data_IF_415628182145
#
_entry.id   IF_415628182145
#
_cell.length_a   1.000
_cell.length_b   1.000
_cell.length_c   1.000
_cell.angle_alpha   90.00
_cell.angle_beta   90.00
_cell.angle_gamma   90.00
#
_symmetry.space_group_name_H-M   'P 1'
#
loop_
_entity.id
_entity.type
_entity.pdbx_description
1 polymer ?
#
# COMPACT_ATOMS: atom_id res chain seq x y z
N UNK A 1 32.52 -30.77 -11.35
CA UNK A 1 31.46 -29.61 -11.38
C UNK A 1 30.69 -29.28 -10.55
N UNK A 2 30.29 -28.29 -9.61
CA UNK A 2 29.58 -28.07 -8.01
C UNK A 2 28.20 -28.07 -8.48
N UNK A 3 27.33 -28.92 -8.13
CA UNK A 3 26.08 -29.08 -8.16
C UNK A 3 26.02 -27.73 -8.06
N UNK A 4 24.59 -26.57 -9.34
CA UNK A 4 24.28 -25.92 -8.97
C UNK A 4 22.39 -25.99 -7.96
N UNK A 5 23.16 -25.75 -6.68
CA UNK A 5 21.87 -25.70 -5.98
C UNK A 5 20.76 -25.16 -5.99
N UNK A 6 19.73 -26.04 -6.41
CA UNK A 6 17.74 -25.21 -7.45
C UNK A 6 18.02 -24.49 -6.12
N UNK A 7 17.72 -23.26 -6.71
CA UNK A 7 16.94 -22.39 -5.52
C UNK A 7 15.74 -22.34 -4.78
N UNK A 8 16.11 -22.09 -3.49
CA UNK A 8 15.09 -22.46 -2.78
C UNK A 8 14.20 -21.92 -2.17
N UNK A 9 12.67 -22.83 -2.21
CA UNK A 9 11.50 -22.19 -2.33
C UNK A 9 11.96 -20.86 -1.72
N UNK A 10 12.37 -21.03 -0.33
CA UNK A 10 12.24 -19.34 0.37
C UNK A 10 13.08 -18.38 -0.34
N UNK A 11 13.89 -19.04 -0.88
CA UNK A 11 14.38 -17.25 -1.69
C UNK A 11 13.29 -16.52 -3.22
N UNK A 12 13.20 -17.95 -3.41
CA UNK A 12 11.35 -17.64 -4.18
C UNK A 12 10.52 -16.98 -3.84
N UNK A 13 10.40 -17.25 -2.50
CA UNK A 13 9.26 -16.37 -1.84
C UNK A 13 9.44 -15.35 -1.70
N UNK A 14 10.73 -14.74 -1.42
CA UNK A 14 11.58 -13.61 -1.38
C UNK A 14 11.55 -12.83 -2.14
N UNK A 15 12.25 -13.38 -3.34
CA UNK A 15 11.97 -12.40 -4.43
C UNK A 15 10.83 -12.11 -5.21
N UNK A 16 9.81 -12.87 -5.03
CA UNK A 16 8.09 -12.63 -5.38
C UNK A 16 8.15 -11.24 -4.68
N UNK A 17 7.85 -11.55 -3.20
CA UNK A 17 7.18 -10.47 -2.35
C UNK A 17 8.77 -9.08 -2.39
N UNK A 18 9.47 -8.96 -3.07
CA UNK A 18 9.98 -7.70 -3.22
C UNK A 18 9.82 -7.67 -4.71
N UNK A 19 9.80 -8.03 -5.58
CA UNK A 19 9.70 -7.94 -7.04
C UNK A 19 8.32 -8.07 -7.38
N UNK A 20 7.23 -8.72 -6.97
CA UNK A 20 6.30 -8.89 -7.43
C UNK A 20 5.94 -9.80 -8.79
N UNK A 21 7.10 -10.88 -8.73
CA UNK A 21 7.75 -10.82 -9.86
C UNK A 21 7.93 -12.68 -9.81
N UNK A 22 7.26 -13.83 -10.63
CA UNK A 22 8.19 -15.27 -10.28
C UNK A 22 9.81 -15.10 -10.38
N UNK A 23 10.48 -15.43 -9.80
CA UNK A 23 12.00 -15.36 -10.22
C UNK A 23 12.41 -16.32 -11.35
N UNK A 24 13.28 -15.58 -11.65
CA UNK A 24 13.31 -16.24 -13.16
C UNK A 24 13.94 -17.82 -13.48
N UNK A 25 14.85 -17.88 -12.25
CA UNK A 25 15.81 -19.52 -11.98
C UNK A 25 15.16 -20.23 -11.04
N UNK A 26 14.34 -19.97 -10.80
CA UNK A 26 13.74 -20.92 -9.62
C UNK A 26 12.17 -21.34 -9.49
N UNK A 27 11.62 -22.11 -8.84
CA UNK A 27 10.45 -22.86 -8.44
C UNK A 27 9.02 -21.83 -8.11
N UNK A 28 8.47 -21.90 -9.54
CA UNK A 28 6.97 -21.43 -9.44
C UNK A 28 5.75 -22.26 -8.36
N UNK A 29 6.09 -22.16 -7.75
CA UNK A 29 4.95 -23.36 -6.66
C UNK A 29 3.58 -22.58 -6.27
N UNK A 30 2.63 -23.04 -5.54
CA UNK A 30 1.13 -22.47 -5.22
C UNK A 30 1.46 -21.06 -4.37
N UNK A 31 2.31 -21.37 -3.28
CA UNK A 31 2.93 -19.95 -2.68
C UNK A 31 3.51 -18.74 -3.21
N UNK A 32 4.55 -18.77 -4.07
CA UNK A 32 5.29 -18.45 -5.11
C UNK A 32 4.32 -17.67 -6.36
N UNK A 33 3.01 -18.30 -6.64
CA UNK A 33 1.95 -17.94 -7.06
C UNK A 33 1.39 -17.00 -6.84
N UNK A 34 0.73 -17.48 -5.02
CA UNK A 34 -0.04 -16.57 -4.86
C UNK A 34 0.77 -15.22 -4.43
N UNK A 35 1.90 -15.44 -4.13
CA UNK A 35 2.90 -13.95 -3.69
C UNK A 35 2.31 -13.28 -4.53
N UNK A 36 2.62 -13.50 -6.32
CA UNK A 36 2.99 -12.89 -7.03
C UNK A 36 1.72 -12.48 -7.30
N UNK A 37 0.08 -12.90 -7.62
CA UNK A 37 -1.24 -12.60 -7.95
C UNK A 37 -1.46 -11.80 -7.23
N UNK A 38 -1.49 -12.44 -6.04
CA UNK A 38 -2.02 -11.18 -4.90
C UNK A 38 -1.35 -9.81 -5.27
N UNK A 39 -0.34 -9.84 -5.12
CA UNK A 39 0.70 -8.33 -5.32
C UNK A 39 1.73 -8.46 -4.04
N UNK A 40 1.71 -9.63 -3.32
CA UNK A 40 1.92 -9.37 -1.89
C UNK A 40 3.03 -8.53 -1.42
N UNK A 41 3.37 -8.10 -2.02
CA UNK A 41 4.97 -7.43 -1.80
C UNK A 41 4.12 -5.77 -1.74
N UNK A 42 3.12 -5.28 -1.98
CA UNK A 42 2.51 -4.30 -1.03
C UNK A 42 1.53 -4.05 -0.06
N UNK A 43 1.06 -5.55 0.56
CA UNK A 43 0.35 -5.67 1.58
C UNK A 43 0.96 -5.30 2.94
N UNK A 44 2.23 -5.36 2.92
CA UNK A 44 2.86 -4.43 4.38
C UNK A 44 2.59 -3.22 4.44
N UNK A 45 1.81 -2.01 3.14
CA UNK A 45 1.45 -0.70 3.36
C UNK A 45 0.27 -1.03 4.31
N UNK A 46 -0.82 -1.94 4.09
CA UNK A 46 -2.34 -2.32 4.76
C UNK A 46 -1.77 -2.96 5.74
N UNK A 47 -0.84 -4.21 6.33
CA UNK A 47 -0.59 -4.61 7.57
C UNK A 47 0.09 -3.02 8.42
N UNK A 48 0.57 -2.67 7.97
CA UNK A 48 1.20 -1.26 8.67
C UNK A 48 0.16 -0.47 9.10
N UNK A 49 -0.89 0.07 8.37
CA UNK A 49 -2.03 0.87 8.67
C UNK A 49 -2.79 -0.23 10.08
N UNK A 50 -3.03 -1.31 9.55
CA UNK A 50 -3.65 -1.87 10.65
C UNK A 50 -2.88 -2.15 11.91
N UNK A 51 -0.84 -2.41 12.00
CA UNK A 51 -0.34 -2.07 12.78
C UNK A 51 -0.45 -0.83 13.94
N UNK A 52 -0.43 0.43 12.99
CA UNK A 52 -1.09 1.58 13.59
C UNK A 52 -2.20 1.77 14.40
N UNK A 53 -3.36 1.34 13.58
CA UNK A 53 -4.63 1.37 14.67
C UNK A 53 -4.56 0.19 16.05
N UNK A 54 -4.04 -1.09 15.74
CA UNK A 54 -3.80 -1.99 16.56
C UNK A 54 -3.08 -1.23 18.33
N UNK A 55 -2.17 -0.17 17.34
CA UNK A 55 -0.92 -0.32 18.69
C UNK A 55 -1.29 1.53 19.41
N UNK A 56 -2.32 2.03 18.72
CA UNK A 56 -3.19 3.22 19.20
C UNK A 56 -4.69 2.85 19.93
N UNK A 57 -4.53 1.70 19.93
CA UNK A 57 -5.80 1.05 20.48
C UNK A 57 -5.74 0.61 21.58
N UNK A 58 -4.30 -0.09 21.80
CA UNK A 58 -3.39 -0.48 23.25
C UNK A 58 -3.82 0.98 24.19
N UNK A 59 -4.38 -0.21 25.42
CA UNK A 59 -4.90 0.81 26.70
C UNK A 59 -6.08 1.59 26.69
N UNK A 60 -7.02 1.50 25.91
CA UNK A 60 -8.43 2.19 25.08
C UNK A 60 -9.44 1.07 25.52
N UNK A 61 -10.37 1.42 26.61
CA UNK A 61 -11.82 1.27 26.93
C UNK A 61 -12.19 0.71 25.97
N UNK A 62 -12.69 -0.59 26.07
CA UNK A 62 -13.67 -1.38 24.63
C UNK A 62 -12.47 -1.88 23.76
N UNK A 63 -11.42 -1.68 23.63
CA UNK A 63 -10.20 -2.38 23.22
C UNK A 63 -10.74 -4.32 23.14
N UNK A 64 -10.98 -4.54 22.21
CA UNK A 64 -11.36 -6.22 21.59
C UNK A 64 -10.14 -6.70 20.74
N UNK A 65 -9.43 -7.65 21.25
CA UNK A 65 -8.05 -8.35 20.54
C UNK A 65 -9.05 -9.25 19.15
N UNK A 66 -10.31 -9.63 19.33
CA UNK A 66 -10.78 -10.44 18.65
C UNK A 66 -11.10 -9.85 17.44
N UNK A 67 -11.96 -8.17 17.70
CA UNK A 67 -12.67 -7.46 16.37
C UNK A 67 -11.14 -6.51 15.91
N UNK A 68 -10.07 -6.64 16.49
CA UNK A 68 -8.81 -5.99 16.01
C UNK A 68 -8.17 -7.13 15.09
N UNK A 69 -8.22 -8.14 15.49
CA UNK A 69 -7.52 -9.23 14.44
C UNK A 69 -8.42 -9.86 13.53
N UNK A 70 -9.64 -9.70 13.46
CA UNK A 70 -10.60 -9.42 12.25
C UNK A 70 -10.49 -8.92 11.46
N UNK A 71 -10.33 -7.15 11.78
CA UNK A 71 -10.50 -5.99 11.14
C UNK A 71 -9.09 -5.71 10.17
N UNK A 72 -7.80 -6.09 10.75
CA UNK A 72 -6.51 -5.97 10.35
C UNK A 72 -6.68 -7.30 8.78
N UNK A 73 -6.79 -8.51 9.44
CA UNK A 73 -7.63 -10.16 8.52
C UNK A 73 -8.34 -8.82 7.14
N UNK A 74 -9.38 -8.57 7.34
CA UNK A 74 -10.62 -7.98 6.37
C UNK A 74 -9.99 -6.69 5.66
N UNK A 75 -9.20 -5.71 6.24
CA UNK A 75 -8.78 -4.72 5.76
C UNK A 75 -7.84 -5.18 4.18
N UNK A 76 -7.23 -6.57 4.41
CA UNK A 76 -5.91 -7.47 3.65
C UNK A 76 -6.49 -7.91 2.66
N UNK A 77 -7.44 -8.78 3.08
CA UNK A 77 -8.78 -9.41 2.16
C UNK A 77 -8.83 -8.70 1.13
N UNK A 78 -9.73 -7.22 1.55
CA UNK A 78 -9.84 -5.90 0.56
C UNK A 78 -9.53 -5.57 -0.44
N UNK A 79 -7.67 -5.58 0.54
CA UNK A 79 -6.88 -5.01 -0.88
C UNK A 79 -5.88 -6.49 -1.64
N UNK A 80 -6.29 -7.59 -0.86
CA UNK A 80 -6.02 -8.73 -2.11
C UNK A 80 -7.21 -8.68 -3.17
N UNK A 81 -8.42 -8.60 -2.84
CA UNK A 81 -9.48 -8.91 -3.71
C UNK A 81 -9.52 -7.59 -4.51
N UNK A 82 -8.83 -5.96 -4.58
CA UNK A 82 -8.87 -4.90 -5.12
C UNK A 82 -7.67 -5.22 -6.38
N UNK A 83 -6.59 -6.09 -5.76
CA UNK A 83 -5.36 -6.50 -6.09
C UNK A 83 -5.89 -7.15 -7.59
N UNK A 84 -7.11 -8.60 -6.96
CA UNK A 84 -7.30 -9.48 -7.80
C UNK A 84 -8.20 -8.92 -8.87
N UNK A 85 -9.22 -8.27 -8.75
CA UNK A 85 -10.42 -8.04 -9.56
C UNK A 85 -9.45 -6.48 -10.29
N UNK A 86 -8.58 -5.85 -9.92
CA UNK A 86 -7.76 -5.05 -11.14
C UNK A 86 -7.21 -6.21 -12.05
N UNK A 87 -6.94 -6.94 -11.75
CA UNK A 87 -6.05 -8.07 -12.97
C UNK A 87 -7.17 -9.31 -14.05
N UNK A 88 -8.57 -8.70 -12.73
CA UNK A 88 -9.70 -9.37 -14.26
C UNK A 88 -10.13 -8.23 -15.35
N UNK A 89 -10.08 -6.89 -14.43
CA UNK A 89 -10.75 -6.03 -15.63
C UNK A 89 -9.54 -5.63 -16.56
N UNK A 90 -8.34 -5.41 -16.33
CA UNK A 90 -7.48 -5.05 -16.99
C UNK A 90 -7.60 -6.63 -18.57
N UNK A 91 -8.13 -7.81 -18.30
CA UNK A 91 -7.38 -8.90 -19.19
C UNK A 91 -9.18 -8.38 -19.90
N UNK A 92 -9.76 -7.51 -19.34
CA UNK A 92 -11.34 -7.67 -20.05
C UNK A 92 -11.23 -6.47 -21.29
N UNK A 93 -10.30 -5.49 -21.14
CA UNK A 93 -10.57 -3.96 -21.33
C UNK A 93 -9.23 -4.12 -22.62
N UNK A 94 -8.41 -5.02 -22.29
CA UNK A 94 -7.37 -4.61 -23.41
C UNK A 94 -6.34 -3.77 -22.80
N UNK A 95 -6.35 -3.05 -21.93
CA UNK A 95 -5.48 -2.05 -21.21
C UNK A 95 -3.95 -2.90 -20.92
N UNK A 96 -4.06 -3.78 -21.28
CA UNK A 96 -2.64 -4.44 -20.81
C UNK A 96 -1.76 -5.07 -22.28
N UNK A 97 -1.04 -4.07 -23.20
CA UNK A 97 -0.76 -4.56 -24.21
C UNK A 97 0.75 -4.71 -23.73
N UNK A 98 1.32 -5.61 -24.42
CA UNK A 98 3.32 -5.71 -24.33
C UNK A 98 3.80 -4.49 -24.04
N UNK A 99 3.38 -3.65 -24.99
CA UNK A 99 3.52 -1.95 -24.90
C UNK A 99 3.44 -1.32 -23.62
N UNK A 100 2.34 -1.46 -22.90
CA UNK A 100 2.41 -0.72 -21.31
C UNK A 100 3.00 -1.44 -20.47
N UNK A 101 3.63 -0.09 -19.69
CA UNK A 101 4.57 -0.03 -18.41
C UNK A 101 4.90 -1.17 -17.46
N UNK A 102 3.19 -1.79 -17.07
CA UNK A 102 3.05 -2.63 -16.27
C UNK A 102 3.85 -4.03 -16.50
N UNK A 103 3.65 -4.31 -17.94
CA UNK A 103 4.34 -5.79 -19.00
C UNK A 103 5.77 -5.74 -18.51
N UNK A 104 6.74 -4.24 -18.69
CA UNK A 104 7.87 -4.49 -18.21
C UNK A 104 8.70 -4.24 -16.94
N UNK A 105 7.73 -4.61 -15.57
CA UNK A 105 7.96 -4.66 -14.19
C UNK A 105 7.08 -5.73 -13.61
N UNK A 106 6.00 -6.24 -13.94
CA UNK A 106 5.27 -7.19 -13.44
C UNK A 106 3.81 -7.84 -14.52
N UNK A 107 4.57 -8.79 -14.66
CA UNK A 107 3.73 -9.43 -15.79
C UNK A 107 2.56 -9.64 -15.39
N UNK A 108 1.73 -9.48 -16.22
CA UNK A 108 -0.19 -10.02 -16.16
C UNK A 108 0.08 -11.49 -15.59
N UNK A 109 -0.59 -11.92 -14.90
CA UNK A 109 -0.60 -13.09 -14.07
C UNK A 109 -1.56 -14.05 -15.29
N UNK A 110 -2.21 -13.34 -16.16
CA UNK A 110 -3.95 -14.57 -16.73
C UNK A 110 -2.49 -14.30 -18.10
N UNK A 111 -2.49 -13.37 -18.51
CA UNK A 111 -1.45 -12.99 -20.39
C UNK A 111 -0.37 -13.99 -20.27
N UNK A 112 0.66 -13.55 -18.60
CA UNK A 112 1.80 -14.38 -19.07
C UNK A 112 1.63 -16.06 -18.50
N UNK A 113 0.46 -16.83 -18.11
CA UNK A 113 0.42 -18.10 -18.51
C UNK A 113 0.06 -18.35 -16.71
N UNK A 114 0.83 -17.31 -15.92
CA UNK A 114 0.89 -18.53 -14.59
C UNK A 114 -0.36 -18.15 -13.59
N UNK A 115 -1.79 -17.93 -14.02
CA UNK A 115 -2.74 -18.57 -13.43
C UNK A 115 -3.62 -18.60 -14.51
N UNK A 116 -4.71 -20.00 -14.87
CA UNK A 116 -6.08 -19.76 -15.43
C UNK A 116 -6.73 -18.20 -15.01
N UNK A 117 -7.82 -18.02 -16.12
CA UNK A 117 -8.92 -16.90 -15.60
C UNK A 117 -9.96 -17.58 -14.62
N UNK A 118 -10.10 -18.72 -15.12
CA UNK A 118 -11.01 -19.14 -13.82
C UNK A 118 -10.49 -20.09 -12.87
N UNK A 119 -9.10 -19.58 -12.21
CA UNK A 119 -8.68 -19.98 -11.29
C UNK A 119 -8.52 -18.72 -10.36
N UNK A 120 -8.41 -17.39 -11.43
CA UNK A 120 -8.32 -16.34 -10.74
C UNK A 120 -9.63 -15.80 -10.07
N UNK A 121 -10.93 -15.74 -11.41
CA UNK A 121 -12.32 -16.09 -10.50
C UNK A 121 -12.54 -16.79 -9.08
N UNK A 122 -12.25 -17.88 -9.67
CA UNK A 122 -12.17 -18.40 -8.26
C UNK A 122 -11.93 -17.91 -6.78
N UNK A 123 -10.61 -17.57 -6.99
CA UNK A 123 -9.99 -16.49 -6.02
C UNK A 123 -10.22 -15.47 -5.39
N UNK A 124 -10.64 -15.04 -6.89
CA UNK A 124 -11.43 -13.52 -6.53
C UNK A 124 -13.00 -13.52 -5.59
N UNK A 125 -13.79 -15.07 -5.82
CA UNK A 125 -15.04 -15.15 -5.31
C UNK A 125 -14.29 -15.53 -4.15
N UNK A 126 -13.49 -16.57 -3.48
CA UNK A 126 -13.17 -17.18 -2.14
C UNK A 126 -12.93 -15.87 -1.36
N UNK A 127 -11.87 -14.59 -1.65
CA UNK A 127 -11.50 -13.41 -1.09
C UNK A 127 -12.67 -12.72 -0.65
N UNK A 128 -13.60 -12.22 -1.83
CA UNK A 128 -14.57 -11.62 -1.39
C UNK A 128 -15.33 -12.13 -0.57
N UNK A 129 -15.65 -13.47 -0.54
CA UNK A 129 -16.73 -13.97 0.90
C UNK A 129 -16.06 -13.65 1.83
N UNK A 130 -14.87 -14.35 1.87
CA UNK A 130 -14.18 -14.54 3.67
C UNK A 130 -14.14 -13.19 3.85
N UNK A 131 -14.06 -11.91 2.68
CA UNK A 131 -13.94 -10.69 3.57
C UNK A 131 -15.67 -9.98 3.56
N UNK A 132 -16.39 -10.41 3.23
CA UNK A 132 -17.70 -10.35 3.20
C UNK A 132 -18.23 -11.18 4.53
N UNK A 133 -17.63 -12.09 4.84
CA UNK A 133 -18.29 -12.49 6.32
C UNK A 133 -17.49 -11.93 7.38
N UNK A 134 -16.07 -11.86 7.72
CA UNK A 134 -15.43 -10.69 8.20
C UNK A 134 -16.40 -9.05 8.29
N UNK A 135 -16.61 -8.77 7.68
CA UNK A 135 -17.34 -7.63 7.69
C UNK A 135 -18.87 -7.49 8.04
N UNK A 136 -19.70 -8.51 8.02
CA UNK A 136 -20.90 -9.19 8.72
C UNK A 136 -20.87 -9.07 9.94
N UNK A 137 -19.65 -10.60 10.51
CA UNK A 137 -19.14 -10.48 11.90
C UNK A 137 -19.05 -9.12 12.73
N UNK A 138 -18.18 -8.09 11.90
CA UNK A 138 -17.78 -7.21 12.47
C UNK A 138 -18.59 -5.99 12.75
N UNK A 139 -19.17 -6.16 11.54
CA UNK A 139 -20.53 -5.20 11.56
C UNK A 139 -22.06 -5.22 12.81
N UNK A 140 -22.09 -6.88 12.93
CA UNK A 140 -22.76 -7.35 14.29
C UNK A 140 -22.19 -7.40 15.85
N UNK A 141 -20.93 -7.17 15.61
CA UNK A 141 -20.60 -7.14 17.09
C UNK A 141 -20.02 -5.29 16.94
N UNK A 142 -19.90 -4.48 16.66
CA UNK A 142 -19.86 -2.67 16.88
C UNK A 142 -20.91 -2.09 15.68
N UNK A 143 -21.54 -2.66 15.10
CA UNK A 143 -22.83 -1.93 14.38
C UNK A 143 -22.58 -1.04 12.87
N UNK A 144 -23.05 0.02 12.42
CA UNK A 144 -23.21 0.03 11.34
C UNK A 144 -22.16 0.86 10.77
N UNK A 145 -20.86 1.67 11.74
CA UNK A 145 -20.20 2.27 11.24
C UNK A 145 -19.00 1.49 10.31
N UNK A 146 -18.97 0.30 10.88
CA UNK A 146 -18.39 -0.61 10.09
C UNK A 146 -18.30 -0.63 8.32
N UNK A 147 -19.67 -0.64 8.55
CA UNK A 147 -20.54 -0.77 7.33
C UNK A 147 -19.66 0.59 6.25
N UNK A 148 -20.07 1.68 7.49
CA UNK A 148 -19.49 2.72 6.46
C UNK A 148 -18.30 3.18 5.99
N UNK A 149 -17.25 2.48 6.84
CA UNK A 149 -15.91 2.56 6.30
C UNK A 149 -15.51 1.44 5.41
N UNK A 150 -16.14 0.25 5.29
CA UNK A 150 -15.74 -0.76 4.52
C UNK A 150 -16.46 0.23 3.00
N UNK A 151 -17.42 0.51 3.24
CA UNK A 151 -18.41 0.95 1.91
C UNK A 151 -18.01 2.16 1.35
N UNK A 152 -17.21 3.29 2.18
CA UNK A 152 -16.49 4.32 1.85
C UNK A 152 -14.96 3.81 1.11
N UNK A 153 -14.28 3.00 1.67
CA UNK A 153 -13.40 2.72 0.87
C UNK A 153 -13.66 1.72 -0.53
N UNK A 154 -14.72 0.75 -0.79
CA UNK A 154 -15.00 0.47 -1.93
C UNK A 154 -15.35 1.15 -2.65
N UNK A 155 -16.30 2.44 -2.40
CA UNK A 155 -16.44 3.45 -3.19
C UNK A 155 -15.31 4.11 -3.73
N UNK A 156 -14.83 4.41 -2.77
CA UNK A 156 -13.28 5.03 -3.51
C UNK A 156 -12.51 4.04 -3.84
N UNK A 157 -12.22 2.91 -4.01
CA UNK A 157 -11.42 2.11 -4.79
C UNK A 157 -12.17 2.13 -6.20
N UNK A 158 -13.47 1.53 -6.15
CA UNK A 158 -14.20 1.64 -8.15
C UNK A 158 -13.98 2.70 -8.37
N UNK A 159 -14.38 3.94 -7.48
CA UNK A 159 -14.22 5.41 -8.21
C UNK A 159 -12.69 5.51 -8.50
N UNK A 160 -11.64 5.02 -8.12
CA UNK A 160 -10.23 5.36 -8.59
C UNK A 160 -9.85 4.86 -9.86
N UNK A 161 -10.63 3.52 -10.61
CA UNK A 161 -10.24 3.16 -11.56
C UNK A 161 -11.73 3.09 -12.76
N UNK A 162 -12.59 2.57 -12.30
CA UNK A 162 -13.51 2.58 -12.61
C UNK A 162 -14.75 3.78 -13.18
N UNK A 163 -15.39 3.65 -14.27
CA UNK A 163 -16.08 4.69 -14.63
C UNK A 163 -17.72 4.55 -14.27
N UNK A 164 -18.35 6.06 -13.75
CA UNK A 164 -17.91 7.68 -14.32
C UNK A 164 -16.87 8.02 -13.91
N UNK A 165 -16.72 7.67 -12.72
CA UNK A 165 -15.65 9.38 -12.01
C UNK A 165 -13.97 8.68 -12.21
N UNK A 166 -13.18 8.01 -12.43
CA UNK A 166 -11.90 7.38 -12.90
C UNK A 166 -11.30 8.43 -12.03
N UNK A 167 -11.07 8.97 -10.35
CA UNK A 167 -10.62 9.54 -9.84
C UNK A 167 -8.70 9.50 -10.57
N UNK A 168 -8.45 8.17 -10.63
CA UNK A 168 -6.84 8.54 -10.86
C UNK A 168 -6.87 9.26 -12.45
N UNK A 169 -7.95 9.27 -13.31
CA UNK A 169 -7.94 10.02 -14.83
C UNK A 169 -7.87 11.72 -14.65
N UNK A 170 -8.05 11.82 -13.18
CA UNK A 170 -8.54 13.15 -13.09
C UNK A 170 -8.11 14.04 -12.14
N UNK A 171 -6.74 13.02 -11.36
CA UNK A 171 -5.67 14.03 -10.65
C UNK A 171 -6.05 13.90 -9.35
N UNK A 172 -7.28 13.19 -9.10
CA UNK A 172 -7.60 12.57 -7.35
C UNK A 172 -7.04 11.08 -7.05
N UNK A 173 -6.57 10.76 -7.84
CA UNK A 173 -5.51 9.09 -7.36
C UNK A 173 -5.08 9.19 -5.98
N UNK A 174 -4.34 10.41 -5.71
CA UNK A 174 -2.95 10.57 -4.69
C UNK A 174 -3.96 10.75 -3.67
N UNK A 175 -4.79 12.08 -3.70
CA UNK A 175 -5.69 12.01 -2.58
C UNK A 175 -6.59 10.79 -1.70
N UNK A 176 -6.98 10.25 -3.27
CA UNK A 176 -7.69 9.00 -2.48
C UNK A 176 -7.14 8.02 -1.71
N UNK A 177 -6.07 7.38 -2.53
CA UNK A 177 -5.08 7.41 -1.33
C UNK A 177 -4.53 7.08 -0.03
N UNK A 178 -4.82 9.04 -0.15
CA UNK A 178 -4.03 9.15 1.25
C UNK A 178 -5.16 9.19 1.74
N UNK A 179 -6.31 9.15 1.31
CA UNK A 179 -7.83 8.89 2.65
C UNK A 179 -8.24 7.13 2.87
N UNK A 180 -7.10 6.89 1.56
CA UNK A 180 -8.18 5.15 2.09
C UNK A 180 -6.71 4.35 2.90
N UNK A 181 -5.40 4.63 2.87
CA UNK A 181 -4.65 4.11 3.63
C UNK A 181 -4.37 4.85 5.03
N UNK A 182 -4.78 6.46 4.91
CA UNK A 182 -4.76 6.83 6.34
C UNK A 182 -5.80 6.88 7.11
N UNK A 183 -6.91 7.54 7.36
CA UNK A 183 -7.96 7.73 7.55
C UNK A 183 -8.87 6.40 7.69
N UNK A 184 -9.29 5.73 6.54
CA UNK A 184 -10.06 5.00 6.38
C UNK A 184 -9.43 3.46 6.78
N UNK A 185 -8.38 3.26 6.17
CA UNK A 185 -7.78 2.24 7.13
C UNK A 185 -7.77 2.29 8.42
N UNK A 186 -6.72 2.59 8.95
CA UNK A 186 -6.45 3.46 10.55
C UNK A 186 -8.04 3.64 11.00
N UNK A 187 -8.41 4.15 11.46
CA UNK A 187 -9.88 4.91 11.77
C UNK A 187 -10.75 3.33 11.71
N UNK A 188 -11.11 2.89 10.85
CA UNK A 188 -11.89 1.97 9.97
C UNK A 188 -12.10 0.50 11.28
N UNK A 189 -9.95 0.22 10.98
CA UNK A 189 -9.38 -0.76 11.85
C UNK A 189 -9.73 -0.55 13.36
N UNK A 190 -8.87 0.54 13.85
CA UNK A 190 -9.47 1.24 15.29
C UNK A 190 -11.10 1.21 15.87
N UNK A 191 -11.89 1.65 15.06
CA UNK A 191 -13.19 1.39 15.09
C UNK A 191 -13.54 0.10 15.46
N UNK A 192 -13.90 -0.93 14.46
CA UNK A 192 -13.67 -2.15 14.51
C UNK A 192 -12.95 -3.04 15.56
N UNK A 193 -11.81 -2.22 16.32
CA UNK A 193 -11.01 -3.11 17.73
C UNK A 193 -11.99 -2.50 18.80
N UNK A 194 -11.79 -1.44 19.07
CA UNK A 194 -12.09 -0.24 20.34
C UNK A 194 -14.12 -0.09 20.38
N UNK A 195 -14.45 0.63 19.52
CA UNK A 195 -16.37 0.60 19.22
C UNK A 195 -16.87 2.15 19.21
N UNK A 196 -15.13 2.97 18.92
CA UNK A 196 -14.77 4.22 18.73
C UNK A 196 -14.01 4.95 18.46
N UNK A 197 -14.06 6.45 17.32
CA UNK A 197 -12.82 7.09 16.84
C UNK A 197 -12.87 8.50 17.16
N UNK A 198 -12.27 8.68 17.55
CA UNK A 198 -11.60 10.45 17.84
C UNK A 198 -10.91 11.13 16.51
N UNK A 199 -10.97 12.20 16.88
CA UNK A 199 -10.20 13.35 15.76
C UNK A 199 -8.73 12.90 16.29
N UNK A 200 -8.26 12.71 17.66
CA UNK A 200 -7.01 12.42 18.06
C UNK A 200 -6.55 11.13 17.17
N UNK A 201 -7.03 10.12 16.96
CA UNK A 201 -6.58 9.14 15.49
C UNK A 201 -7.29 9.34 14.59
N UNK A 202 -7.97 10.28 13.81
CA UNK A 202 -7.55 10.37 12.70
C UNK A 202 -6.36 11.33 12.47
N UNK A 203 -6.15 12.58 13.24
CA UNK A 203 -4.46 13.25 13.19
C UNK A 203 -3.58 11.93 13.23
N UNK A 204 -3.47 10.74 14.14
CA UNK A 204 -2.51 9.91 13.95
C UNK A 204 -2.10 8.98 12.98
N UNK A 205 -3.74 8.74 12.01
CA UNK A 205 -3.47 8.33 10.86
C UNK A 205 -2.86 8.76 9.44
N UNK A 206 -2.74 10.26 9.63
CA UNK A 206 -2.15 11.18 8.87
C UNK A 206 -0.99 10.74 8.01
N UNK A 207 0.41 10.90 9.45
CA UNK A 207 1.51 10.42 8.79
C UNK A 207 1.96 9.50 7.75
N UNK A 208 0.75 8.12 7.94
CA UNK A 208 1.03 6.68 7.88
C UNK A 208 0.36 6.60 6.42
N UNK A 209 -1.17 7.68 6.42
CA UNK A 209 -1.35 7.92 4.97
C UNK A 209 -0.51 8.76 3.70
N UNK A 210 0.29 9.71 4.16
CA UNK A 210 0.94 10.21 4.00
C UNK A 210 2.58 9.57 3.13
N UNK A 211 2.90 8.77 3.78
CA UNK A 211 3.88 7.89 3.20
C UNK A 211 3.78 7.10 2.21
N UNK A 212 2.39 6.54 2.67
CA UNK A 212 1.57 5.88 1.65
C UNK A 212 1.57 6.24 -0.24
N UNK A 213 1.14 7.77 -0.08
CA UNK A 213 1.06 8.42 -1.02
C UNK A 213 2.53 8.96 -2.05
N UNK A 214 3.05 8.73 -0.64
CA UNK A 214 4.70 8.99 -1.69
C UNK A 214 4.99 7.72 -2.59
N UNK A 215 4.63 6.73 -2.39
CA UNK A 215 5.20 5.88 -3.05
C UNK A 215 3.84 5.62 -4.44
N UNK A 216 2.87 6.22 -3.69
CA UNK A 216 1.91 6.23 -5.56
C UNK A 216 2.00 7.41 -6.31
N UNK A 217 2.91 8.58 -5.68
CA UNK A 217 3.39 9.76 -6.12
C UNK A 217 4.79 8.95 -7.08
N UNK A 218 5.50 8.33 -6.62
CA UNK A 218 6.51 7.85 -7.07
C UNK A 218 6.41 6.94 -8.54
N UNK A 219 5.44 5.99 -8.50
CA UNK A 219 4.95 5.29 -9.23
C UNK A 219 3.96 5.96 -10.64
N UNK A 220 3.60 7.43 -10.05
CA UNK A 220 3.04 8.18 -11.52
C UNK A 220 3.65 8.86 -11.57
N UNK A 221 4.92 9.39 -11.40
CA UNK A 221 6.04 10.07 -11.94
C UNK A 221 6.92 9.12 -12.95
N UNK A 222 6.86 8.13 -12.86
CA UNK A 222 7.43 6.59 -13.54
C UNK A 222 6.95 6.54 -14.65
N UNK A 223 5.31 6.75 -14.14
CA UNK A 223 4.20 6.47 -15.43
C UNK A 223 3.88 7.51 -16.09
N UNK A 224 4.08 8.81 -16.19
CA UNK A 224 4.36 10.02 -16.91
C UNK A 224 4.27 10.16 -18.62
N UNK A 225 5.46 9.33 -19.21
CA UNK A 225 5.64 8.79 -20.61
C UNK A 225 4.80 8.30 -21.27
N UNK A 226 3.85 7.35 -20.67
CA UNK A 226 2.55 6.78 -20.47
C UNK A 226 1.29 6.81 -20.53
N UNK A 227 1.13 7.78 -19.61
CA UNK A 227 -0.29 7.90 -18.93
C UNK A 227 -0.62 9.14 -19.55
N UNK A 228 0.40 9.71 -19.87
CA UNK A 228 -0.27 11.37 -20.93
C UNK A 228 -0.37 11.35 -21.91
N UNK A 229 0.00 10.19 -22.38
CA UNK A 229 -0.16 9.97 -24.44
C UNK A 229 -1.86 9.83 -24.49
N UNK A 230 -2.10 8.85 -23.05
CA UNK A 230 -3.34 7.74 -22.96
C UNK A 230 -4.08 9.11 -22.41
N UNK A 231 -4.57 10.69 -22.43
CA UNK A 231 -5.14 11.32 -21.84
C UNK A 231 -5.60 10.80 -20.04
N UNK A 232 -4.65 10.20 -19.69
CA UNK A 232 -4.53 9.45 -18.64
C UNK A 232 -4.19 10.80 -17.43
N UNK A 233 -4.78 11.82 -16.45
CA UNK A 233 -4.51 13.21 -15.54
C UNK A 233 -4.24 12.65 -14.57
N UNK A 234 -3.06 12.14 -14.42
CA UNK A 234 -2.53 11.66 -12.71
C UNK A 234 -2.42 12.74 -11.96
N UNK A 235 -1.89 12.69 -11.01
CA UNK A 235 -1.99 14.44 -10.19
C UNK A 235 -0.31 14.57 -10.89
N UNK A 236 0.53 13.34 -10.89
CA UNK A 236 1.97 13.88 -11.60
C UNK A 236 1.93 14.75 -13.11
N UNK A 237 1.12 13.92 -13.75
CA UNK A 237 1.19 14.01 -15.21
C UNK A 237 0.20 15.73 -15.03
N UNK A 238 -0.64 16.54 -14.35
CA UNK A 238 -0.78 17.44 -13.91
C UNK A 238 0.27 18.39 -13.39
N UNK A 239 0.55 18.22 -12.72
CA UNK A 239 2.04 18.94 -12.43
C UNK A 239 3.30 19.03 -12.83
N UNK A 240 3.38 18.03 -13.64
CA UNK A 240 4.56 17.77 -14.84
C UNK A 240 5.52 17.06 -14.08
N UNK A 241 6.34 16.44 -14.25
CA UNK A 241 7.71 15.48 -13.75
C UNK A 241 8.40 16.45 -12.49
N UNK A 242 8.53 17.51 -12.67
CA UNK A 242 9.64 18.06 -11.92
C UNK A 242 8.89 18.50 -10.67
N UNK A 243 7.71 19.40 -10.59
CA UNK A 243 6.81 19.54 -9.67
C UNK A 243 6.80 18.38 -8.77
N UNK A 244 6.03 17.55 -9.45
CA UNK A 244 5.59 15.97 -9.07
C UNK A 244 6.56 15.35 -7.89
N UNK A 245 8.05 15.71 -8.63
CA UNK A 245 9.10 15.04 -7.91
C UNK A 245 9.17 16.43 -6.80
N UNK A 246 9.09 17.32 -6.63
CA UNK A 246 9.01 18.35 -5.34
C UNK A 246 8.04 18.40 -4.64
N UNK A 247 6.80 17.80 -4.83
CA UNK A 247 5.89 17.97 -3.98
C UNK A 247 5.78 16.35 -3.30
N UNK A 248 6.21 15.31 -3.97
CA UNK A 248 6.67 13.93 -3.33
C UNK A 248 7.62 14.14 -2.21
N UNK A 249 8.75 15.17 -2.47
CA UNK A 249 9.91 15.61 -1.03
C UNK A 249 8.97 15.78 0.03
N UNK A 250 8.31 16.90 -0.75
CA UNK A 250 7.22 18.07 0.56
C UNK A 250 6.42 16.93 1.40
N UNK A 251 6.09 16.06 0.66
CA UNK A 251 5.33 14.95 1.37
C UNK A 251 5.95 14.33 2.54
N UNK A 252 7.39 13.72 2.06
CA UNK A 252 8.19 12.73 2.77
C UNK A 252 8.68 13.65 4.06
N UNK A 253 8.93 15.17 3.73
CA UNK A 253 9.05 15.95 4.89
C UNK A 253 7.80 16.01 5.79
N UNK A 254 6.91 16.55 4.89
CA UNK A 254 5.96 16.55 5.51
C UNK A 254 5.01 15.47 6.92
N UNK A 255 5.39 14.12 6.34
CA UNK A 255 5.54 12.93 6.96
C UNK A 255 5.78 13.51 8.69
N UNK A 256 7.11 13.45 8.56
CA UNK A 256 8.07 14.02 9.91
C UNK A 256 7.23 15.16 10.30
N UNK A 257 6.74 16.32 9.75
CA UNK A 257 6.19 17.49 10.58
C UNK A 257 4.48 16.62 11.03
N UNK A 258 3.69 16.07 10.53
CA UNK A 258 2.33 15.10 10.60
C UNK A 258 2.93 14.67 12.22
N UNK A 259 3.69 13.88 12.50
CA UNK A 259 4.32 13.05 13.68
C UNK A 259 4.85 13.29 14.65
N UNK A 260 5.27 14.74 14.16
CA UNK A 260 5.73 15.61 15.78
C UNK A 260 4.35 16.87 16.02
N UNK A 261 3.14 17.01 15.20
CA UNK A 261 2.04 17.98 15.45
C UNK A 261 1.05 17.16 16.13
N UNK A 262 1.21 15.58 15.51
CA UNK A 262 0.78 14.54 16.49
C UNK A 262 0.82 14.32 17.69
N UNK A 263 2.15 13.92 18.00
CA UNK A 263 2.05 14.22 19.38
C UNK A 263 2.28 15.23 20.03
N UNK A 264 2.79 16.49 19.61
CA UNK A 264 2.63 17.33 20.44
C UNK A 264 0.81 18.05 20.63
N UNK A 265 -0.17 17.28 19.74
CA UNK A 265 -1.36 17.42 19.66
C UNK A 265 -1.58 15.82 20.77
N UNK A 266 -1.14 15.48 21.36
CA UNK A 266 -1.96 14.18 22.09
C UNK A 266 -2.02 12.92 21.09
N UNK A 267 -2.14 13.37 20.16
CA UNK A 267 -2.75 11.66 19.36
C UNK A 267 -2.01 10.87 19.22
N UNK A 268 -0.79 10.89 19.37
CA UNK A 268 0.15 9.86 19.45
C UNK A 268 1.20 10.19 20.89
N UNK A 269 2.01 9.17 21.15
CA UNK A 269 2.73 8.77 22.27
C UNK A 269 4.31 9.21 21.88
N UNK A 270 5.10 10.43 22.71
CA UNK A 270 6.41 10.88 22.35
C UNK A 270 7.74 9.55 21.49
N UNK A 271 7.05 8.69 21.86
CA UNK A 271 8.47 7.75 21.20
C UNK A 271 7.84 7.56 19.60
N UNK A 272 7.07 7.92 18.99
CA UNK A 272 6.65 7.53 17.92
C UNK A 272 7.56 9.10 17.16
N UNK A 273 8.34 10.10 17.54
CA UNK A 273 9.34 11.01 17.09
C UNK A 273 10.57 9.79 16.72
N UNK A 274 10.53 8.68 17.46
CA UNK A 274 11.82 7.69 16.70
C UNK A 274 11.65 7.45 15.28
N UNK A 275 10.66 8.08 14.31
CA UNK A 275 10.46 8.65 13.29
C UNK A 275 11.91 9.37 12.68
N UNK A 276 12.27 9.93 13.36
CA UNK A 276 13.48 10.62 13.19
C UNK A 276 14.77 10.24 12.15
N UNK A 277 14.97 8.98 13.36
CA UNK A 277 16.26 8.15 12.80
C UNK A 277 15.70 7.51 11.21
N UNK A 278 14.69 7.62 10.61
CA UNK A 278 14.76 7.56 9.29
C UNK A 278 15.21 8.96 8.26
N UNK A 279 15.86 9.89 8.68
CA UNK A 279 16.05 11.21 8.05
C UNK A 279 17.36 10.84 7.45
N UNK A 280 18.41 10.25 7.89
CA UNK A 280 19.31 9.97 7.22
C UNK A 280 19.50 8.97 5.56
N UNK A 281 18.07 8.07 5.75
CA UNK A 281 17.60 7.85 4.17
C UNK A 281 16.63 8.43 3.70
N UNK A 282 16.00 9.81 4.10
CA UNK A 282 15.79 10.76 3.36
C UNK A 282 16.60 11.79 2.73
N UNK A 283 17.86 12.24 3.54
CA UNK A 283 18.64 12.99 3.14
C UNK A 283 19.65 12.14 2.19
N UNK A 284 19.50 10.53 1.95
CA UNK A 284 20.26 9.63 0.72
C UNK A 284 18.96 9.59 -0.34
N UNK A 285 18.39 9.84 0.17
CA UNK A 285 16.84 9.61 -1.70
C UNK A 285 16.87 11.18 -2.44
N UNK A 286 17.22 11.77 -1.39
CA UNK A 286 16.70 13.38 -1.92
C UNK A 286 17.46 14.01 -3.26
N UNK A 287 18.93 13.50 -3.58
CA UNK A 287 19.19 13.90 -4.85
C UNK A 287 18.90 13.07 -5.71
N UNK A 288 18.26 11.80 -5.36
CA UNK A 288 17.81 11.24 -6.82
C UNK A 288 16.54 12.36 -7.32
N UNK A 289 15.42 12.29 -6.30
CA UNK A 289 14.72 13.16 -6.47
C UNK A 289 14.43 14.61 -6.83
N UNK A 290 15.80 14.94 -7.11
CA UNK A 290 15.94 16.42 -7.48
C UNK A 290 16.94 16.24 -9.02
N UNK A 291 16.71 14.99 -9.66
CA UNK A 291 17.13 15.51 -10.98
C UNK A 291 16.51 14.23 -11.52
N UNK A 292 16.37 13.90 -12.98
CA UNK A 292 15.72 12.75 -14.06
C UNK A 292 16.08 11.77 -13.60
N UNK A 293 15.50 10.67 -13.76
CA UNK A 293 15.90 9.32 -13.90
C UNK A 293 17.17 8.87 -14.90
N UNK A 294 17.97 8.14 -14.96
CA UNK A 294 18.92 7.80 -15.81
C UNK A 294 17.87 7.43 -17.03
N UNK A 295 18.80 6.84 -18.23
CA UNK A 295 17.91 7.07 -19.43
C UNK A 295 17.76 5.45 -19.81
N UNK A 296 19.06 4.60 -18.96
CA UNK A 296 18.68 3.32 -19.17
C UNK A 296 18.75 2.42 -17.93
N UNK A 297 18.38 1.34 -17.35
CA UNK A 297 18.31 0.54 -16.18
C UNK A 297 19.35 0.23 -15.90
N UNK A 298 19.62 0.78 -14.23
CA UNK A 298 20.57 0.12 -13.85
C UNK A 298 21.14 -1.31 -13.90
N UNK A 299 22.34 -1.87 -14.23
CA UNK A 299 22.96 -3.24 -14.03
C UNK A 299 21.59 -3.47 -12.83
N UNK A 300 21.14 -4.90 -12.80
CA UNK A 300 20.58 -5.58 -11.91
C UNK A 300 19.25 -4.99 -10.79
N UNK A 301 18.65 -4.24 -11.83
CA UNK A 301 17.45 -3.24 -11.43
C UNK A 301 16.17 -4.16 -11.65
N UNK A 302 15.69 -4.65 -10.77
CA UNK A 302 14.31 -5.84 -11.27
C UNK A 302 13.02 -5.17 -11.37
N UNK A 303 12.69 -3.73 -11.23
CA UNK A 303 11.26 -3.11 -11.59
C UNK A 303 11.40 -1.91 -12.64
N UNK A 304 12.33 -2.04 -13.19
CA UNK A 304 12.31 -0.80 -14.01
C UNK A 304 11.41 -0.79 -15.24
N UNK A 305 10.67 0.43 -15.50
CA UNK A 305 10.91 1.64 -15.28
C UNK A 305 10.89 2.21 -13.83
N UNK A 306 9.96 1.50 -12.73
CA UNK A 306 9.99 1.95 -11.57
C UNK A 306 11.53 2.70 -11.15
N UNK A 307 11.60 3.55 -11.14
CA UNK A 307 12.82 4.44 -10.57
C UNK A 307 12.45 5.28 -9.22
N UNK A 308 11.11 6.23 -9.25
CA UNK A 308 11.04 7.40 -7.91
C UNK A 308 9.90 6.47 -7.00
N UNK A 309 9.14 5.39 -7.65
CA UNK A 309 8.67 4.47 -6.55
C UNK A 309 9.32 3.67 -5.67
N UNK A 310 10.65 3.22 -6.35
CA UNK A 310 11.57 2.48 -5.51
C UNK A 310 12.19 2.97 -4.73
N UNK A 311 12.71 4.20 -4.63
CA UNK A 311 13.25 5.34 -4.04
C UNK A 311 12.24 5.66 -3.22
N UNK A 312 11.24 6.14 -3.26
CA UNK A 312 10.66 6.30 -1.74
C UNK A 312 10.10 5.43 -1.03
N UNK A 313 9.99 3.81 -1.31
CA UNK A 313 9.68 2.68 -0.50
C UNK A 313 11.49 2.45 -0.17
N UNK A 314 12.26 2.73 -0.32
CA UNK A 314 13.66 3.15 0.69
C UNK A 314 13.43 3.55 1.76
N UNK A 315 12.77 4.91 2.09
CA UNK A 315 12.33 5.92 2.91
C UNK A 315 11.33 5.19 3.61
N UNK A 316 10.17 5.16 3.11
CA UNK A 316 9.20 4.13 3.47
C UNK A 316 9.02 3.19 4.55
N UNK A 317 9.80 2.66 4.22
CA UNK A 317 9.97 1.04 4.84
C UNK A 317 10.22 1.26 5.81
N UNK A 318 11.35 2.00 6.50
CA UNK A 318 12.09 2.60 7.52
C UNK A 318 11.65 3.53 7.95
N UNK A 319 10.84 4.54 7.85
CA UNK A 319 10.11 5.27 8.52
C UNK A 319 8.62 4.58 8.84
N UNK A 320 8.21 3.98 8.20
CA UNK A 320 6.60 3.71 8.29
C UNK A 320 7.39 2.60 9.73
N UNK A 321 7.95 2.14 9.86
CA UNK A 321 8.76 0.61 10.16
C UNK A 321 8.93 1.66 11.77
N UNK A 322 9.68 2.90 11.87
CA UNK A 322 10.07 3.61 12.84
C UNK A 322 9.00 4.29 13.79
N UNK A 323 7.81 4.74 12.84
CA UNK A 323 6.66 4.80 13.26
C UNK A 323 5.87 3.85 14.30
N UNK A 324 6.22 2.32 13.74
CA UNK A 324 5.39 1.71 14.44
C UNK A 324 6.10 1.16 15.78
N UNK A 325 7.33 1.06 15.70
CA UNK A 325 8.21 0.78 17.10
C UNK A 325 7.99 1.78 17.74
N UNK A 326 8.05 3.34 17.61
CA UNK A 326 7.58 4.16 18.51
C UNK A 326 6.33 4.25 19.17
N UNK A 327 5.35 3.94 18.76
CA UNK A 327 3.36 3.39 18.95
C UNK A 327 3.88 2.27 19.50
N UNK A 328 4.65 1.06 19.54
CA UNK A 328 4.89 0.16 20.21
C UNK A 328 5.51 0.09 21.70
N UNK A 329 6.86 1.31 21.34
CA UNK A 329 7.57 1.59 22.64
C UNK A 329 6.07 2.41 23.84
N UNK A 330 5.37 3.36 23.36
CA UNK A 330 4.91 4.11 23.54
C UNK A 330 3.19 3.23 24.33
N UNK A 331 2.67 2.60 23.58
CA UNK A 331 2.03 0.95 23.88
C UNK A 331 2.55 0.57 25.51
N UNK A 332 3.48 0.25 24.79
CA UNK A 332 4.37 -0.52 26.47
C UNK A 332 4.21 0.12 27.38
N UNK A 333 4.89 1.67 27.37
CA UNK A 333 5.19 2.69 28.28
C UNK A 333 3.74 2.84 29.32
N UNK A 334 2.26 2.76 28.34
CA UNK A 334 0.66 2.69 29.25
C UNK A 334 0.41 1.93 29.75
N UNK A 335 1.04 0.66 29.72
CA UNK A 335 0.76 -0.62 30.23
C UNK A 335 1.56 -0.79 31.86
N UNK A 336 2.73 -0.70 32.06
CA UNK A 336 3.26 -0.11 33.00
C UNK A 336 2.74 0.61 34.18
#
# INVERSE_FOLDING_TARGET
MPEVSAPSRLKSWAYALRTTNPPPDGPVDIVTRWIVVTRAAVLPMTLFAGLVAALLAVGKPGLDWRWLVLAVAGITLAHIANNLMNDLYDTQTGTDSASYPRALYAPHPVLSGLVSRRTLLVAIAAVNLADLAILIVLTWARGWPVVAFALSGFVLSVAYTAPPVRLKKRGLGEPDVFVVWGPLMVCGTYYSAVGSVDWSVVLASLPYGLLCTTVLMGKHIDKIPYDAPLGIHTLPVILGETRARAVTLAMMVGFYVLAAVAVAAGAMPWPALLVVLALPRLVKVWPYFRRPPPDEPPKGYPVWPLWYAALAWVHVRQAGALLVVGLAVGALLRTL
#
